data_IF_771182065127
#
_entry.id   IF_771182065127
#
_cell.length_a   1.000
_cell.length_b   1.000
_cell.length_c   1.000
_cell.angle_alpha   90.00
_cell.angle_beta   90.00
_cell.angle_gamma   90.00
#
_symmetry.space_group_name_H-M   'P 1'
#
loop_
_entity.id
_entity.type
_entity.pdbx_description
1 polymer ?
#
# COMPACT_ATOMS: atom_id res chain seq x y z
N UNK A 1 -20.38 -22.83 -27.49
CA UNK A 1 -18.69 -21.83 -27.39
C UNK A 1 -19.00 -20.33 -27.04
N UNK A 2 -20.12 -19.81 -27.49
CA UNK A 2 -20.34 -18.16 -27.13
C UNK A 2 -21.23 -18.06 -25.57
N UNK A 3 -22.04 -18.93 -25.20
CA UNK A 3 -22.24 -18.70 -23.73
C UNK A 3 -21.52 -19.18 -22.72
N UNK A 4 -20.70 -20.32 -23.10
CA UNK A 4 -19.77 -20.85 -22.22
C UNK A 4 -18.13 -19.33 -22.02
N UNK A 5 -18.09 -18.97 -22.96
CA UNK A 5 -17.30 -17.42 -22.92
C UNK A 5 -17.91 -16.39 -22.24
N UNK A 6 -19.11 -16.65 -22.05
CA UNK A 6 -19.84 -15.18 -21.68
C UNK A 6 -20.47 -15.42 -20.26
N UNK A 7 -20.29 -17.18 -19.74
CA UNK A 7 -20.58 -16.93 -18.14
C UNK A 7 -18.91 -17.07 -17.53
N UNK A 8 -18.31 -17.37 -18.46
CA UNK A 8 -17.03 -17.47 -17.71
C UNK A 8 -16.42 -15.76 -17.82
N UNK A 9 -16.90 -15.08 -18.71
CA UNK A 9 -16.80 -13.75 -18.66
C UNK A 9 -17.31 -13.21 -17.61
N UNK A 10 -18.49 -13.33 -17.18
CA UNK A 10 -19.42 -12.83 -15.57
C UNK A 10 -18.93 -13.58 -14.31
N UNK A 11 -18.34 -14.72 -14.56
CA UNK A 11 -17.24 -15.11 -13.20
C UNK A 11 -16.51 -14.14 -12.56
N UNK A 12 -15.32 -14.08 -14.15
CA UNK A 12 -14.10 -12.96 -13.64
C UNK A 12 -14.69 -11.68 -13.26
N UNK A 13 -15.78 -11.31 -14.02
CA UNK A 13 -16.10 -9.68 -13.29
C UNK A 13 -16.70 -9.88 -12.08
N UNK A 14 -17.59 -10.93 -11.31
CA UNK A 14 -18.01 -10.94 -10.28
C UNK A 14 -16.49 -11.14 -9.43
N UNK A 15 -15.92 -12.09 -9.82
CA UNK A 15 -14.65 -12.02 -8.38
C UNK A 15 -13.91 -10.69 -8.77
N UNK A 16 -13.78 -10.48 -9.29
CA UNK A 16 -13.16 -8.80 -9.71
C UNK A 16 -13.83 -7.51 -8.80
N UNK A 17 -15.33 -7.65 -8.45
CA UNK A 17 -16.25 -6.96 -7.94
C UNK A 17 -15.82 -7.75 -6.45
N UNK A 18 -16.20 -8.63 -6.65
CA UNK A 18 -15.76 -9.10 -5.10
C UNK A 18 -14.83 -9.03 -4.33
N UNK A 19 -13.34 -8.31 -5.05
CA UNK A 19 -12.54 -7.54 -3.85
C UNK A 19 -12.33 -6.46 -4.37
N UNK A 20 -12.65 -5.79 -5.25
CA UNK A 20 -12.82 -4.32 -5.12
C UNK A 20 -13.31 -3.12 -4.29
N UNK A 21 -14.72 -3.98 -4.27
CA UNK A 21 -16.12 -3.35 -3.58
C UNK A 21 -15.36 -3.18 -2.30
N UNK A 22 -14.98 -4.57 -1.51
CA UNK A 22 -14.97 -4.90 -0.17
C UNK A 22 -13.77 -3.69 -0.47
N UNK A 23 -12.56 -3.65 -0.79
CA UNK A 23 -10.71 -2.80 -0.73
C UNK A 23 -11.91 -1.19 -0.75
N UNK A 24 -12.85 -0.93 -1.54
CA UNK A 24 -12.81 0.35 -1.76
C UNK A 24 -14.21 0.54 -0.29
N UNK A 25 -14.57 0.19 0.08
CA UNK A 25 -15.62 0.59 1.74
C UNK A 25 -13.92 -0.05 2.95
N UNK A 26 -13.45 -0.70 2.40
CA UNK A 26 -12.26 -0.58 3.75
C UNK A 26 -11.47 0.77 4.04
N UNK A 27 -11.10 1.16 2.26
CA UNK A 27 -10.84 2.40 2.14
C UNK A 27 -11.46 3.63 2.84
N UNK A 28 -13.19 3.63 2.93
CA UNK A 28 -13.78 4.73 3.39
C UNK A 28 -13.97 4.62 4.90
N UNK A 29 -13.78 2.76 5.40
CA UNK A 29 -13.61 2.92 7.04
C UNK A 29 -12.09 3.34 7.67
N UNK A 30 -11.43 2.66 6.57
CA UNK A 30 -9.88 3.61 7.10
C UNK A 30 -9.74 5.03 7.08
N UNK A 31 -10.14 6.13 6.72
CA UNK A 31 -10.31 7.29 6.38
C UNK A 31 -11.60 7.89 8.16
N UNK A 32 -12.16 7.35 8.48
CA UNK A 32 -12.68 7.27 9.42
C UNK A 32 -12.09 6.92 10.53
N UNK A 33 -11.47 5.72 11.19
CA UNK A 33 -10.69 5.24 11.93
C UNK A 33 -9.35 5.90 12.07
N UNK A 34 -8.29 6.63 11.17
CA UNK A 34 -7.07 7.09 11.18
C UNK A 34 -7.97 8.65 11.96
N UNK A 35 -9.08 9.28 11.29
CA UNK A 35 -9.57 10.38 12.06
C UNK A 35 -9.96 9.93 13.72
N UNK A 36 -10.44 8.66 13.83
CA UNK A 36 -10.52 8.31 15.39
C UNK A 36 -9.38 8.37 16.00
N UNK A 37 -8.51 7.43 15.83
CA UNK A 37 -7.44 7.11 16.42
C UNK A 37 -6.66 8.30 16.79
N UNK A 38 -6.41 9.38 15.74
CA UNK A 38 -5.89 10.34 15.96
C UNK A 38 -6.37 11.40 17.02
N UNK A 39 -7.60 11.68 17.00
CA UNK A 39 -8.56 12.09 17.85
C UNK A 39 -8.52 11.70 19.18
N UNK A 40 -8.13 10.15 19.63
CA UNK A 40 -8.16 9.68 20.88
C UNK A 40 -6.34 9.74 21.21
N UNK A 41 -5.47 9.69 20.51
CA UNK A 41 -3.79 10.05 20.56
C UNK A 41 -4.11 11.85 20.96
N UNK A 42 -4.72 12.83 20.41
CA UNK A 42 -4.64 13.85 20.75
C UNK A 42 -5.63 14.08 22.00
N UNK A 43 -6.04 13.67 22.45
CA UNK A 43 -7.17 13.87 23.57
C UNK A 43 -8.50 14.49 23.45
N UNK A 44 -8.83 14.53 21.88
CA UNK A 44 -9.85 15.24 21.38
C UNK A 44 -11.19 14.14 20.74
N UNK A 45 -12.56 14.54 20.99
CA UNK A 45 -13.63 13.74 19.87
C UNK A 45 -13.41 13.97 18.29
N UNK A 46 -13.06 12.68 17.46
CA UNK A 46 -13.15 12.30 16.10
C UNK A 46 -14.72 12.88 15.69
N UNK A 47 -15.25 12.79 14.45
CA UNK A 47 -16.41 12.81 13.86
C UNK A 47 -17.26 11.73 14.89
N UNK A 48 -18.05 12.33 14.75
CA UNK A 48 -19.14 12.28 16.13
C UNK A 48 -20.99 12.18 15.73
N UNK A 49 -20.72 13.09 14.54
CA UNK A 49 -22.54 13.65 14.54
C UNK A 49 -22.85 12.85 13.05
N UNK A 50 -22.37 12.53 11.80
CA UNK A 50 -22.95 12.29 11.04
C UNK A 50 -22.97 10.62 11.23
N UNK A 51 -24.27 9.93 11.30
CA UNK A 51 -24.55 8.61 11.91
C UNK A 51 -24.41 8.08 12.91
N UNK A 52 -24.82 6.66 13.43
CA UNK A 52 -24.32 6.68 14.67
C UNK A 52 -22.53 6.29 14.81
N UNK A 53 -22.75 7.08 15.47
CA UNK A 53 -20.71 6.79 16.17
C UNK A 53 -19.92 8.29 15.50
N UNK A 54 -20.56 8.70 14.10
CA UNK A 54 -19.67 9.26 13.04
C UNK A 54 -19.44 8.42 12.06
N UNK A 55 -19.55 7.03 11.80
CA UNK A 55 -19.48 6.00 10.50
C UNK A 55 -19.75 6.24 9.42
N UNK A 56 -21.12 6.99 8.94
CA UNK A 56 -21.22 7.69 7.73
C UNK A 56 -20.24 9.07 7.47
N UNK A 57 -19.45 9.58 8.00
CA UNK A 57 -19.01 10.75 7.93
C UNK A 57 -17.65 10.73 6.45
N UNK A 58 -17.12 9.63 6.31
CA UNK A 58 -16.30 9.64 5.14
C UNK A 58 -17.28 9.27 3.98
N UNK A 59 -18.81 8.60 4.23
CA UNK A 59 -19.53 8.59 2.83
C UNK A 59 -19.79 9.86 2.49
N UNK A 60 -20.56 10.81 3.37
CA UNK A 60 -20.86 12.12 3.06
C UNK A 60 -19.86 12.95 2.63
N UNK A 61 -18.40 13.16 3.42
CA UNK A 61 -17.37 13.76 2.46
C UNK A 61 -16.83 13.54 0.98
N UNK A 62 -17.14 11.84 0.68
CA UNK A 62 -17.37 11.49 -0.74
C UNK A 62 -17.95 11.89 -1.90
N UNK A 63 -19.37 12.29 -0.81
CA UNK A 63 -20.76 12.57 -2.13
C UNK A 63 -20.78 14.06 -2.07
N UNK A 64 -20.15 14.77 -0.73
CA UNK A 64 -19.62 16.21 -1.21
C UNK A 64 -18.42 16.70 -2.30
N UNK A 65 -17.30 15.80 -1.84
CA UNK A 65 -16.54 15.89 -3.08
C UNK A 65 -16.99 15.50 -4.96
N UNK A 66 -17.65 14.84 -4.81
CA UNK A 66 -18.38 13.77 -6.22
C UNK A 66 -19.39 15.20 -6.57
N UNK A 67 -20.14 15.79 -5.75
CA UNK A 67 -20.88 16.72 -6.24
C UNK A 67 -20.48 18.19 -6.44
N UNK A 68 -19.53 18.19 -5.98
CA UNK A 68 -18.62 19.36 -6.32
C UNK A 68 -18.18 20.11 -8.08
N UNK A 69 -18.25 21.05 -8.09
CA UNK A 69 -17.38 21.14 -9.43
C UNK A 69 -15.99 20.45 -9.49
N UNK A 70 -16.06 20.54 -10.72
CA UNK A 70 -14.32 20.02 -10.98
C UNK A 70 -13.81 21.33 -12.03
N UNK A 71 -12.80 21.79 -11.48
CA UNK A 71 -11.83 22.97 -11.79
C UNK A 71 -11.09 22.39 -12.85
N UNK A 72 -10.75 22.55 -14.06
CA UNK A 72 -9.66 22.50 -14.61
C UNK A 72 -8.42 24.13 -15.05
N UNK A 73 -7.50 23.75 -14.59
CA UNK A 73 -6.69 24.95 -14.98
C UNK A 73 -6.54 25.55 -16.46
N UNK A 74 -6.83 26.66 -16.77
CA UNK A 74 -6.85 27.24 -18.58
C UNK A 74 -5.83 26.90 -18.83
N UNK A 75 -4.51 26.88 -18.32
CA UNK A 75 -2.78 26.42 -18.45
C UNK A 75 -2.28 25.06 -18.52
N UNK A 76 -3.56 24.15 -17.98
CA UNK A 76 -3.29 22.66 -17.70
C UNK A 76 -3.13 21.79 -19.11
N UNK A 77 -2.42 21.17 -19.29
CA UNK A 77 -2.98 19.77 -20.11
C UNK A 77 -4.35 18.95 -20.23
N UNK A 78 -5.36 19.39 -20.42
CA UNK A 78 -6.71 18.83 -20.30
C UNK A 78 -6.72 17.35 -19.88
N UNK A 79 -6.11 16.53 -21.00
CA UNK A 79 -5.97 14.98 -21.84
C UNK A 79 -5.28 14.38 -20.51
N UNK A 80 -3.89 14.82 -20.06
CA UNK A 80 -3.26 14.22 -19.00
C UNK A 80 -3.40 14.73 -17.49
N UNK A 81 -4.24 15.77 -17.62
CA UNK A 81 -4.58 16.33 -16.25
C UNK A 81 -5.92 15.57 -15.45
N UNK A 82 -6.93 14.68 -16.45
CA UNK A 82 -8.06 14.19 -15.95
C UNK A 82 -7.61 12.34 -16.04
N UNK A 83 -6.34 12.37 -16.88
CA UNK A 83 -5.78 10.74 -17.18
C UNK A 83 -5.03 10.49 -15.89
N UNK A 84 -4.01 11.34 -15.19
CA UNK A 84 -3.02 10.97 -13.98
C UNK A 84 -4.01 10.19 -12.64
N UNK A 85 -4.77 10.85 -12.51
CA UNK A 85 -5.68 10.48 -11.33
C UNK A 85 -6.37 8.78 -11.88
N UNK A 86 -6.75 8.58 -12.71
CA UNK A 86 -7.31 7.62 -12.99
C UNK A 86 -6.30 6.27 -13.05
N UNK A 87 -5.05 7.03 -13.77
CA UNK A 87 -4.34 5.76 -13.60
C UNK A 87 -3.55 5.74 -12.30
N UNK A 88 -3.33 6.22 -10.93
CA UNK A 88 -3.15 6.22 -10.04
C UNK A 88 -3.89 5.29 -9.59
N UNK A 89 -5.52 5.71 -9.40
CA UNK A 89 -6.31 5.06 -9.02
C UNK A 89 -6.66 3.39 -10.00
N UNK A 90 -6.40 2.90 -10.76
CA UNK A 90 -6.58 1.73 -11.75
C UNK A 90 -5.49 0.68 -11.19
N UNK A 91 -4.29 1.43 -11.05
CA UNK A 91 -2.93 0.61 -10.47
C UNK A 91 -2.80 0.16 -9.35
N UNK A 92 -3.52 0.95 -8.26
CA UNK A 92 -3.34 1.08 -7.14
C UNK A 92 -4.33 -0.28 -6.59
N UNK A 93 -5.41 -0.28 -8.02
CA UNK A 93 -6.56 -2.04 -7.43
C UNK A 93 -6.16 -2.43 -8.39
N UNK A 94 -4.89 -2.34 -9.06
CA UNK A 94 -5.09 -3.46 -10.12
C UNK A 94 -3.81 -4.38 -9.66
N UNK A 95 -3.41 -4.06 -8.35
CA UNK A 95 -2.33 -4.97 -7.33
C UNK A 95 -2.67 -5.72 -6.47
N UNK A 96 -4.33 -5.50 -6.69
CA UNK A 96 -5.40 -6.93 -5.20
C UNK A 96 -5.32 -7.95 -5.91
N UNK A 97 -5.08 -7.75 -7.44
CA UNK A 97 -5.75 -9.17 -8.40
C UNK A 97 -5.08 -10.11 -8.00
N UNK A 98 -3.62 -10.41 -7.20
CA UNK A 98 -2.66 -11.35 -6.70
C UNK A 98 -2.88 -11.76 -5.43
N UNK A 99 -3.27 -10.42 -4.52
CA UNK A 99 -3.35 -10.86 -3.13
C UNK A 99 -4.05 -12.11 -2.76
N UNK A 100 -3.50 -13.08 -1.96
CA UNK A 100 -4.25 -13.75 -1.43
C UNK A 100 -4.83 -13.45 -0.23
N UNK A 101 -6.34 -14.04 -0.11
CA UNK A 101 -7.09 -13.84 1.13
C UNK A 101 -6.73 -15.12 2.25
N UNK A 102 -7.23 -16.16 1.30
CA UNK A 102 -7.34 -17.57 1.88
C UNK A 102 -6.57 -18.19 1.05
N UNK A 103 -6.23 -19.80 1.74
CA UNK A 103 -6.11 -20.55 0.78
C UNK A 103 -7.09 -20.65 -0.38
N UNK A 104 -6.87 -20.40 -1.86
CA UNK A 104 -7.27 -20.95 -3.51
C UNK A 104 -7.96 -19.36 -3.46
N UNK A 105 -8.57 -17.99 -2.54
CA UNK A 105 -9.26 -17.05 -2.10
C UNK A 105 -7.91 -15.62 -3.36
N UNK A 106 -8.01 -16.05 -4.16
CA UNK A 106 -7.31 -15.22 -5.00
C UNK A 106 -7.56 -15.18 -6.71
N UNK A 107 -7.45 -14.01 -6.62
CA UNK A 107 -8.56 -13.31 -8.36
C UNK A 107 -7.37 -14.26 -9.42
N UNK A 108 -6.25 -13.71 -9.37
CA UNK A 108 -5.61 -14.59 -10.34
C UNK A 108 -3.90 -15.24 -9.21
N UNK A 109 -4.14 -16.64 -9.88
CA UNK A 109 -2.69 -16.80 -8.95
C UNK A 109 -1.50 -17.06 -9.97
N UNK A 110 -0.61 -16.19 -9.68
CA UNK A 110 0.67 -16.00 -10.70
C UNK A 110 1.55 -16.67 -10.23
N UNK A 111 2.49 -17.64 -11.05
CA UNK A 111 3.63 -17.83 -10.44
C UNK A 111 4.33 -16.85 -9.77
N UNK A 112 4.51 -15.53 -10.94
CA UNK A 112 5.19 -14.71 -10.95
C UNK A 112 4.61 -13.30 -10.08
N UNK A 113 3.85 -13.39 -8.86
CA UNK A 113 2.68 -12.66 -8.39
C UNK A 113 3.49 -11.43 -7.73
N UNK A 114 4.79 -11.88 -7.20
CA UNK A 114 5.21 -10.69 -6.46
C UNK A 114 6.08 -9.28 -7.66
N UNK A 115 6.25 -10.43 -8.77
CA UNK A 115 7.12 -9.30 -9.99
C UNK A 115 5.90 -8.50 -10.70
N UNK A 116 4.70 -9.16 -10.92
CA UNK A 116 3.50 -8.20 -11.10
C UNK A 116 2.91 -7.07 -10.15
N UNK A 117 3.23 -7.39 -8.28
CA UNK A 117 3.18 -6.47 -7.39
C UNK A 117 4.32 -5.20 -8.17
N UNK A 118 5.29 -5.27 -7.50
CA UNK A 118 6.35 -4.72 -8.36
C UNK A 118 6.23 -3.73 -9.63
N UNK A 119 5.66 -4.28 -10.83
CA UNK A 119 5.83 -4.04 -11.89
C UNK A 119 4.39 -2.77 -11.81
N UNK A 120 3.30 -2.89 -11.12
CA UNK A 120 2.06 -1.82 -10.62
C UNK A 120 2.08 -0.68 -9.99
N UNK A 121 3.26 -1.25 -9.14
CA UNK A 121 3.48 -0.16 -7.91
C UNK A 121 4.73 0.72 -8.80
N UNK A 122 5.49 0.67 -9.35
CA UNK A 122 6.64 0.98 -10.29
C UNK A 122 5.82 2.25 -11.02
N UNK A 123 4.36 1.49 -11.95
CA UNK A 123 3.75 2.20 -12.86
C UNK A 123 3.05 3.26 -11.76
N UNK A 124 2.62 3.19 -10.54
CA UNK A 124 1.76 3.99 -9.91
C UNK A 124 2.36 5.73 -9.91
N UNK A 125 3.79 5.38 -9.78
CA UNK A 125 4.87 7.03 -9.99
C UNK A 125 4.44 7.53 -10.97
N UNK A 126 3.97 7.25 -12.41
CA UNK A 126 3.98 7.76 -13.51
C UNK A 126 2.38 8.36 -13.14
N UNK A 127 1.81 8.22 -12.50
CA UNK A 127 0.55 8.99 -12.38
C UNK A 127 0.48 10.37 -11.42
N UNK A 128 1.99 10.26 -10.51
CA UNK A 128 2.00 11.70 -9.41
C UNK A 128 2.79 12.32 -10.81
N UNK A 129 4.04 11.84 -11.31
CA UNK A 129 4.69 12.23 -12.55
C UNK A 129 3.64 13.47 -13.48
N UNK A 130 2.67 12.63 -13.92
CA UNK A 130 1.70 13.10 -14.92
C UNK A 130 0.96 14.60 -14.25
N UNK A 131 1.01 14.00 -13.05
CA UNK A 131 0.10 15.09 -12.41
C UNK A 131 0.96 16.26 -11.94
N UNK A 132 1.35 16.55 -11.56
CA UNK A 132 2.61 17.29 -11.33
C UNK A 132 2.92 18.35 -13.00
N UNK A 133 3.48 17.86 -13.63
CA UNK A 133 3.67 18.20 -15.05
C UNK A 133 2.19 18.99 -15.99
N UNK A 134 1.14 18.19 -16.00
CA UNK A 134 -0.37 18.51 -16.74
C UNK A 134 -0.71 19.73 -15.70
N UNK A 135 -0.46 19.90 -14.63
CA UNK A 135 -0.86 21.44 -13.84
C UNK A 135 -0.23 22.49 -14.74
N UNK A 136 0.62 22.19 -15.06
CA UNK A 136 1.50 23.82 -15.55
C UNK A 136 2.12 24.52 -14.62
N UNK A 137 2.22 24.22 -13.23
CA UNK A 137 2.29 25.41 -12.24
C UNK A 137 3.88 24.45 -10.91
N UNK A 138 4.42 25.49 -10.67
CA UNK A 138 5.77 25.18 -10.33
C UNK A 138 5.46 24.61 -9.25
N UNK A 139 4.54 24.70 -8.08
CA UNK A 139 4.32 24.28 -7.05
C UNK A 139 4.05 22.30 -7.11
N UNK A 140 3.25 22.45 -8.17
CA UNK A 140 2.45 20.87 -8.53
C UNK A 140 4.00 19.93 -9.22
N UNK A 141 4.45 21.01 -9.89
CA UNK A 141 5.96 19.94 -10.23
C UNK A 141 7.00 19.83 -9.62
N UNK A 142 7.22 20.93 -8.70
CA UNK A 142 8.26 20.24 -7.64
C UNK A 142 7.71 19.36 -6.70
N UNK A 143 6.69 19.38 -6.26
CA UNK A 143 5.96 18.27 -5.27
C UNK A 143 6.14 16.74 -5.99
N UNK A 144 5.46 17.08 -7.10
CA UNK A 144 5.36 15.28 -8.09
C UNK A 144 6.52 15.03 -8.50
N UNK A 145 7.73 15.36 -8.15
CA UNK A 145 9.38 15.29 -8.79
C UNK A 145 9.95 14.76 -7.09
N UNK A 146 9.83 15.72 -5.99
CA UNK A 146 10.21 15.05 -4.77
C UNK A 146 9.21 13.49 -4.78
N UNK A 147 8.09 13.80 -4.59
CA UNK A 147 7.51 12.29 -4.21
C UNK A 147 7.76 10.97 -5.54
N UNK A 148 8.09 11.40 -6.22
CA UNK A 148 8.38 10.19 -7.49
C UNK A 148 10.21 9.69 -6.85
N UNK A 149 11.49 11.20 -6.75
CA UNK A 149 12.48 10.68 -6.23
C UNK A 149 12.57 9.66 -5.02
N UNK A 150 11.52 9.95 -4.04
CA UNK A 150 11.18 9.39 -2.73
C UNK A 150 10.49 7.65 -3.02
N UNK A 151 9.85 8.10 -3.91
CA UNK A 151 8.91 6.53 -4.17
C UNK A 151 9.94 5.29 -4.68
N UNK A 152 10.71 6.19 -6.16
CA UNK A 152 11.83 4.89 -6.63
C UNK A 152 12.91 4.56 -5.22
N UNK A 153 13.76 5.89 -4.55
CA UNK A 153 14.55 5.15 -3.80
C UNK A 153 13.99 4.43 -2.72
N UNK A 154 12.86 4.32 -2.19
CA UNK A 154 12.45 2.99 -1.39
C UNK A 154 12.00 1.81 -1.88
N UNK A 155 11.56 1.96 -3.29
CA UNK A 155 11.00 0.98 -3.83
C UNK A 155 12.12 0.09 -3.90
N UNK A 156 13.93 0.38 -4.55
CA UNK A 156 15.05 -0.18 -4.57
C UNK A 156 14.95 -1.04 -2.96
N UNK A 157 14.74 -0.45 -2.05
CA UNK A 157 15.22 -0.63 -0.59
C UNK A 157 14.18 -1.91 -0.59
N UNK A 158 12.95 -2.03 -0.97
CA UNK A 158 11.93 -2.84 -0.98
C UNK A 158 12.38 -3.97 -1.64
N UNK A 159 12.96 -4.25 -3.03
CA UNK A 159 13.14 -4.84 -3.88
C UNK A 159 14.67 -5.52 -3.32
N UNK A 160 15.50 -5.02 -2.35
CA UNK A 160 16.21 -5.76 -2.16
C UNK A 160 15.97 -6.79 -0.46
N UNK A 161 14.96 -6.48 0.03
CA UNK A 161 14.05 -6.93 1.07
C UNK A 161 13.29 -8.22 0.61
N UNK A 162 12.50 -7.84 -0.70
CA UNK A 162 11.41 -9.05 -0.86
C UNK A 162 12.68 -9.96 -1.31
N UNK A 163 13.70 -10.04 -2.23
CA UNK A 163 14.62 -10.46 -2.45
C UNK A 163 15.50 -11.58 -1.47
N UNK A 164 15.62 -10.85 -0.23
CA UNK A 164 15.84 -11.68 1.16
C UNK A 164 14.69 -12.98 1.65
N UNK A 165 13.65 -12.46 1.29
CA UNK A 165 12.15 -13.44 1.72
C UNK A 165 12.42 -14.43 0.63
N UNK A 166 12.28 -13.95 -1.00
CA UNK A 166 12.40 -15.09 -1.70
C UNK A 166 13.51 -16.22 -1.64
N UNK A 167 14.45 -15.54 -1.19
CA UNK A 167 16.15 -16.74 -1.67
C UNK A 167 15.62 -17.68 0.28
N UNK A 168 14.56 -17.10 1.40
CA UNK A 168 14.15 -18.55 1.95
C UNK A 168 12.93 -19.54 1.25
N UNK A 169 11.84 -18.77 0.80
CA UNK A 169 10.97 -19.34 0.21
C UNK A 169 11.50 -20.49 -1.63
N UNK A 170 12.61 -20.13 -2.42
CA UNK A 170 12.49 -20.21 -3.46
C UNK A 170 11.11 -20.31 -4.71
N UNK A 171 10.96 -19.06 -4.32
CA UNK A 171 9.46 -19.13 -5.36
C UNK A 171 8.68 -17.72 -5.36
N UNK A 172 8.43 -17.35 -6.04
CA UNK A 172 7.89 -16.06 -6.37
C UNK A 172 6.40 -15.72 -6.28
N UNK A 173 5.56 -16.84 -5.94
CA UNK A 173 4.42 -17.30 -6.02
C UNK A 173 3.65 -16.81 -4.76
N UNK A 174 3.39 -15.65 -4.05
CA UNK A 174 2.54 -15.30 -2.92
C UNK A 174 1.72 -16.20 -2.04
N UNK A 175 1.02 -16.94 -3.01
CA UNK A 175 -0.07 -18.59 -1.86
C UNK A 175 1.75 -18.71 -1.30
N UNK A 176 3.07 -19.39 -2.22
CA UNK A 176 3.61 -20.27 -1.77
C UNK A 176 4.38 -19.92 -0.59
N UNK A 177 5.01 -18.43 -0.58
CA UNK A 177 5.40 -17.26 0.55
C UNK A 177 4.88 -17.84 2.04
N UNK A 178 3.23 -17.58 1.77
CA UNK A 178 2.58 -18.20 3.25
C UNK A 178 3.10 -19.36 3.53
N UNK A 179 2.76 -20.09 2.90
CA UNK A 179 3.00 -21.92 3.09
C UNK A 179 3.93 -22.11 3.58
N UNK A 180 5.02 -21.12 3.16
CA UNK A 180 6.61 -21.43 3.63
C UNK A 180 6.57 -20.83 5.21
N UNK A 181 5.65 -20.39 5.46
CA UNK A 181 6.23 -19.34 6.78
C UNK A 181 4.91 -20.46 8.22
N UNK A 182 4.34 -21.84 7.48
CA UNK A 182 3.57 -22.51 8.57
C UNK A 182 4.56 -22.85 9.76
N UNK A 183 5.65 -22.78 9.66
CA UNK A 183 6.33 -23.44 10.72
C UNK A 183 7.02 -22.57 12.07
N UNK A 184 7.58 -21.15 11.42
CA UNK A 184 8.09 -20.11 11.63
C UNK A 184 7.58 -18.60 10.84
N UNK A 185 7.31 -18.04 11.52
CA UNK A 185 6.74 -16.61 10.76
C UNK A 185 8.30 -15.75 10.33
N UNK A 186 8.56 -15.33 9.03
CA UNK A 186 9.90 -14.59 8.83
C UNK A 186 9.93 -13.14 9.21
N UNK A 187 8.66 -12.71 10.27
CA UNK A 187 9.22 -11.62 11.37
C UNK A 187 10.33 -11.60 12.15
N UNK A 188 10.34 -12.90 12.34
CA UNK A 188 11.21 -13.84 13.63
C UNK A 188 12.77 -13.57 13.08
N UNK A 189 13.05 -14.14 12.11
CA UNK A 189 14.55 -14.76 11.85
C UNK A 189 14.97 -13.63 10.71
N UNK A 190 14.02 -12.64 10.29
CA UNK A 190 14.14 -11.34 9.21
C UNK A 190 13.90 -10.03 9.97
N UNK A 191 13.62 -10.30 11.20
CA UNK A 191 13.59 -8.87 11.77
C UNK A 191 13.79 -7.37 11.45
N UNK A 192 14.99 -7.45 11.01
CA UNK A 192 15.52 -6.01 10.83
C UNK A 192 15.12 -5.72 9.29
N UNK A 193 15.21 -6.57 8.30
CA UNK A 193 14.28 -6.89 7.12
C UNK A 193 12.56 -6.34 7.02
N UNK A 194 11.96 -7.11 7.91
CA UNK A 194 10.81 -6.55 8.35
C UNK A 194 10.58 -5.17 8.69
N UNK A 195 11.28 -4.71 9.70
CA UNK A 195 11.71 -2.94 10.25
C UNK A 195 11.75 -2.28 8.69
N UNK A 196 12.90 -2.61 7.73
CA UNK A 196 12.88 -1.48 7.21
C UNK A 196 11.71 -1.76 5.59
N UNK A 197 11.34 -2.88 5.73
CA UNK A 197 10.21 -3.23 4.66
C UNK A 197 9.07 -1.78 5.25
N UNK A 198 8.44 -2.04 6.36
CA UNK A 198 7.58 -1.20 6.97
C UNK A 198 7.89 0.47 7.22
N UNK A 199 9.27 0.08 7.31
CA UNK A 199 9.66 1.99 6.96
C UNK A 199 9.30 2.72 5.50
N UNK A 200 10.05 1.60 4.65
CA UNK A 200 9.62 1.71 3.18
C UNK A 200 8.60 1.96 2.49
N UNK A 201 7.57 1.02 3.25
CA UNK A 201 6.24 0.94 2.92
C UNK A 201 5.23 2.19 3.24
N UNK A 202 5.69 2.79 4.31
CA UNK A 202 5.87 4.42 4.97
C UNK A 202 5.81 5.49 3.75
N UNK A 203 7.31 5.17 3.24
CA UNK A 203 7.82 6.36 2.44
C UNK A 203 7.09 5.93 1.10
N UNK A 204 6.85 4.64 0.71
CA UNK A 204 6.08 4.43 -0.45
C UNK A 204 4.50 5.01 -0.71
N UNK A 205 4.18 4.54 0.75
CA UNK A 205 2.73 5.84 0.30
C UNK A 205 2.78 6.76 0.34
N UNK A 206 3.68 7.83 0.61
CA UNK A 206 3.72 8.77 1.05
C UNK A 206 2.87 9.88 2.39
N UNK A 207 3.22 8.52 3.85
CA UNK A 207 2.74 9.03 4.65
C UNK A 207 3.85 9.70 5.28
N UNK A 208 2.84 10.17 6.53
CA UNK A 208 3.68 10.96 7.48
C UNK A 208 4.51 9.53 8.29
N UNK A 209 5.90 9.47 8.81
CA UNK A 209 6.76 10.62 8.37
C UNK A 209 7.04 11.06 7.39
N UNK A 210 7.07 10.68 6.46
CA UNK A 210 7.78 10.51 5.09
C UNK A 210 6.70 11.51 4.09
N UNK A 211 5.29 12.08 4.39
CA UNK A 211 4.75 12.88 3.79
C UNK A 211 5.20 14.48 2.95
N UNK A 212 6.34 13.92 2.39
CA UNK A 212 6.81 15.52 1.54
C UNK A 212 5.95 16.11 0.53
N UNK A 213 5.44 15.07 -0.33
CA UNK A 213 4.45 15.71 -0.83
C UNK A 213 3.41 16.94 -0.90
N UNK A 214 2.95 16.71 -0.02
CA UNK A 214 1.80 17.07 0.53
C UNK A 214 2.27 18.14 2.21
N UNK A 215 3.68 18.45 2.18
CA UNK A 215 3.91 19.44 3.11
C UNK A 215 3.36 20.74 2.60
N UNK A 216 2.36 21.24 3.85
CA UNK A 216 1.47 22.54 3.78
C UNK A 216 2.49 23.73 3.85
N UNK A 217 3.88 23.42 4.49
CA UNK A 217 4.80 24.21 4.60
C UNK A 217 5.57 25.05 3.98
N UNK A 218 6.13 24.24 3.15
CA UNK A 218 7.03 24.00 2.04
C UNK A 218 6.68 24.03 0.82
N UNK A 219 5.50 23.30 0.09
CA UNK A 219 5.00 23.32 -0.84
C UNK A 219 2.76 23.45 -1.00
N UNK A 220 2.54 24.14 -0.47
CA UNK A 220 1.22 24.63 0.19
C UNK A 220 0.16 23.29 0.18
N UNK A 221 0.48 22.43 -0.81
CA UNK A 221 -0.42 20.91 -0.99
C UNK A 221 0.26 19.51 -2.20
N UNK A 222 1.29 20.37 -2.73
CA UNK A 222 2.18 19.35 -3.87
C UNK A 222 1.62 19.10 -5.39
N UNK A 223 1.34 17.80 -5.41
CA UNK A 223 0.67 17.84 -6.91
C UNK A 223 -0.33 18.06 -6.98
N UNK A 224 -1.17 17.90 -5.49
CA UNK A 224 -2.67 18.23 -5.55
C UNK A 224 -3.39 19.24 -5.63
N UNK A 225 -1.89 20.25 -5.59
CA UNK A 225 -2.92 21.64 -5.42
C UNK A 225 -3.75 22.06 -6.60
N UNK A 226 -3.71 21.85 -7.36
CA UNK A 226 -4.69 22.15 -8.36
C UNK A 226 -5.59 20.94 -8.54
N UNK A 227 -5.75 20.27 -8.00
CA UNK A 227 -6.99 19.08 -8.68
C UNK A 227 -7.95 19.23 -7.34
N UNK A 228 -9.44 19.60 -7.59
CA UNK A 228 -10.19 19.44 -6.88
C UNK A 228 -11.46 18.20 -7.29
N UNK A 229 -12.51 18.48 -6.16
CA UNK A 229 -13.69 17.40 -6.69
C UNK A 229 -13.13 16.20 -7.05
N UNK A 230 -14.05 15.21 -7.53
CA UNK A 230 -13.83 14.24 -8.45
C UNK A 230 -12.56 13.42 -8.52
N UNK A 231 -11.40 14.42 -8.88
CA UNK A 231 -9.99 14.07 -9.61
C UNK A 231 -9.14 14.32 -7.94
N UNK A 232 -9.44 15.28 -6.98
CA UNK A 232 -9.07 14.77 -5.82
C UNK A 232 -9.29 13.31 -4.95
N UNK A 233 -10.69 13.03 -5.24
CA UNK A 233 -11.25 11.57 -4.73
C UNK A 233 -10.42 10.32 -5.24
N UNK A 234 -10.03 10.63 -6.21
CA UNK A 234 -9.65 9.31 -7.21
C UNK A 234 -7.82 9.38 -6.53
N UNK A 235 -7.26 9.74 -6.38
CA UNK A 235 -5.96 10.02 -5.85
C UNK A 235 -5.83 9.66 -4.29
N UNK A 236 -6.62 10.28 -3.67
CA UNK A 236 -6.88 10.11 -2.11
C UNK A 236 -7.08 8.84 -2.39
N UNK A 237 -8.09 7.96 -2.60
CA UNK A 237 -8.66 6.80 -2.89
C UNK A 237 -7.39 5.37 -3.47
N UNK A 238 -6.41 6.51 -4.68
CA UNK A 238 -5.48 5.44 -4.55
C UNK A 238 -4.68 5.08 -3.59
N UNK A 239 -4.48 6.43 -2.90
CA UNK A 239 -3.30 6.65 -1.79
C UNK A 239 -3.90 5.68 -0.58
N UNK A 240 -4.95 5.34 0.24
CA UNK A 240 -5.82 4.83 0.95
C UNK A 240 -5.44 3.45 0.49
N UNK A 241 -6.01 3.42 -0.52
CA UNK A 241 -5.77 1.42 -1.50
C UNK A 241 -4.05 1.15 -1.39
N UNK A 242 -3.75 1.81 -1.74
CA UNK A 242 -2.30 1.73 -1.67
C UNK A 242 -1.52 1.44 -0.17
N UNK A 243 -1.63 1.68 0.38
CA UNK A 243 -2.04 1.91 2.12
C UNK A 243 -2.19 0.55 2.76
N UNK A 244 -3.33 -0.15 2.30
CA UNK A 244 -4.31 -0.77 2.69
C UNK A 244 -3.19 -1.95 1.77
N UNK A 245 -3.02 -2.16 0.55
CA UNK A 245 -1.88 -2.89 -0.16
C UNK A 245 -1.12 -3.92 0.37
N UNK A 246 0.13 -2.31 0.71
CA UNK A 246 1.29 -2.20 1.79
C UNK A 246 1.61 -3.31 2.96
N UNK A 247 0.09 -2.88 3.62
CA UNK A 247 0.06 -3.53 4.81
C UNK A 247 -0.46 -4.67 4.62
N UNK A 248 -1.08 -5.42 3.43
CA UNK A 248 -1.14 -6.72 3.51
C UNK A 248 0.32 -7.53 2.47
N UNK A 249 0.93 -6.79 1.93
CA UNK A 249 2.02 -7.25 1.59
C UNK A 249 2.73 -7.46 2.87
N UNK A 250 2.59 -6.42 3.82
CA UNK A 250 3.98 -6.93 5.19
C UNK A 250 3.74 -8.20 5.55
N UNK A 251 2.18 -8.40 5.90
CA UNK A 251 1.06 -9.43 6.03
C UNK A 251 1.42 -10.85 5.79
N UNK A 252 1.93 -10.39 4.63
CA UNK A 252 1.71 -11.65 3.55
C UNK A 252 3.74 -12.25 3.50
N UNK A 253 4.63 -11.38 3.71
CA UNK A 253 6.16 -11.50 3.47
C UNK A 253 6.32 -12.21 4.64
N UNK A 254 5.80 -11.36 6.17
CA UNK A 254 6.34 -11.58 7.17
C UNK A 254 5.61 -12.13 8.09
N UNK A 255 4.26 -12.13 8.19
CA UNK A 255 3.28 -12.47 9.23
C UNK A 255 2.32 -13.72 9.08
N UNK A 256 3.04 -14.69 7.96
CA UNK A 256 2.47 -15.94 8.31
C UNK A 256 0.85 -15.54 7.20
N UNK A 257 0.67 -14.38 6.40
CA UNK A 257 -0.41 -14.38 5.56
C UNK A 257 -1.97 -14.47 6.54
N UNK A 258 -2.40 -15.67 6.05
CA UNK A 258 -3.79 -16.14 6.73
C UNK A 258 -3.54 -17.37 7.94
N UNK A 259 -2.17 -17.39 7.81
CA UNK A 259 -2.15 -18.95 9.02
C UNK A 259 -2.35 -18.10 10.53
N UNK A 260 -3.08 -18.84 11.25
CA UNK A 260 -2.67 -18.53 12.69
C UNK A 260 -1.86 -18.50 13.35
N UNK A 261 -1.35 -17.35 14.37
CA UNK A 261 -0.24 -17.44 15.29
C UNK A 261 -0.07 -18.41 15.65
N UNK A 262 -0.71 -19.07 15.86
CA UNK A 262 -0.13 -20.58 16.77
C UNK A 262 -1.52 -21.46 16.95
N UNK A 263 -0.28 -22.82 16.54
CA UNK A 263 -1.52 -24.12 15.87
C UNK A 263 -1.80 -25.06 17.61
N UNK A 264 -3.00 -23.80 17.56
CA UNK A 264 -3.37 -24.58 18.95
C UNK A 264 -5.08 -24.42 18.92
N UNK A 265 -5.80 -25.46 18.95
CA UNK A 265 -7.07 -25.13 19.40
C UNK A 265 -7.14 -24.40 20.76
N UNK A 266 -8.31 -23.82 20.24
CA UNK A 266 -9.68 -22.90 19.18
C UNK A 266 -8.92 -22.22 17.70
N UNK A 267 -7.47 -21.87 18.16
CA UNK A 267 -6.81 -20.94 17.40
C UNK A 267 -7.33 -21.25 15.49
N UNK A 268 -7.09 -22.77 15.29
CA UNK A 268 -7.45 -23.44 13.68
C UNK A 268 -8.50 -23.31 13.19
N UNK A 269 -9.95 -23.28 14.48
CA UNK A 269 -11.55 -23.22 13.78
C UNK A 269 -11.45 -21.67 12.88
N UNK A 270 -11.14 -20.29 12.89
CA UNK A 270 -11.15 -19.31 12.40
C UNK A 270 -10.92 -19.40 11.24
N UNK A 271 -11.69 -19.03 9.71
CA UNK A 271 -11.33 -18.64 9.28
C UNK A 271 -10.19 -18.09 8.75
N UNK A 272 -9.34 -18.73 7.61
CA UNK A 272 -7.88 -17.63 7.39
C UNK A 272 -8.39 -16.38 6.65
N UNK A 273 -9.44 -16.18 6.05
CA UNK A 273 -9.64 -14.88 5.63
C UNK A 273 -9.61 -13.19 7.15
N UNK A 274 -10.17 -14.09 8.34
CA UNK A 274 -9.78 -13.47 9.69
C UNK A 274 -8.68 -13.33 10.22
N UNK A 275 -8.30 -14.24 10.31
CA UNK A 275 -6.48 -13.92 10.87
C UNK A 275 -5.63 -13.09 9.60
N UNK A 276 -5.75 -12.96 8.44
CA UNK A 276 -5.35 -12.36 7.24
C UNK A 276 -5.90 -10.58 7.59
N UNK A 277 -7.54 -10.56 7.78
CA UNK A 277 -8.17 -9.31 8.13
C UNK A 277 -7.32 -8.82 9.41
N UNK A 278 -7.77 -9.35 10.34
CA UNK A 278 -6.97 -8.76 12.33
C UNK A 278 -5.22 -8.53 11.44
N UNK A 279 -4.57 -9.11 10.91
CA UNK A 279 -3.16 -8.51 10.49
C UNK A 279 -3.16 -7.17 10.18
N UNK A 280 -3.67 -7.59 9.18
CA UNK A 280 -3.61 -6.19 8.23
C UNK A 280 -4.41 -4.85 9.15
N UNK A 281 -4.96 -5.09 9.90
CA UNK A 281 -5.82 -4.14 10.80
C UNK A 281 -4.79 -3.29 11.53
N UNK A 282 -4.24 -4.41 12.28
CA UNK A 282 -3.06 -4.34 12.88
C UNK A 282 -1.71 -3.61 12.51
N UNK A 283 -1.41 -3.92 10.88
CA UNK A 283 -0.15 -2.97 10.28
C UNK A 283 -0.69 -2.05 10.20
N UNK A 284 -1.99 -1.48 9.80
CA UNK A 284 -2.63 -0.58 9.46
C UNK A 284 -2.80 0.55 10.60
N UNK A 285 -3.12 -0.25 11.89
CA UNK A 285 -3.03 0.33 13.34
C UNK A 285 -1.65 1.01 13.77
N UNK A 286 -0.48 0.26 13.40
CA UNK A 286 0.74 1.04 13.35
C UNK A 286 1.38 2.05 12.03
N UNK A 287 0.87 1.95 10.80
CA UNK A 287 0.96 3.40 10.28
C UNK A 287 0.16 4.28 10.95
N UNK A 288 -1.30 4.45 11.14
CA UNK A 288 -2.16 5.30 12.02
C UNK A 288 -0.97 6.35 13.07
N UNK A 289 -0.52 4.98 14.01
CA UNK A 289 0.32 5.44 15.45
C UNK A 289 1.41 6.23 14.95
N UNK A 290 2.36 5.90 13.78
CA UNK A 290 3.55 6.10 13.54
C UNK A 290 3.23 7.82 13.27
N UNK A 291 1.85 7.77 12.18
CA UNK A 291 1.48 9.39 12.04
C UNK A 291 1.33 10.02 13.02
N UNK A 292 0.55 9.74 13.86
CA UNK A 292 0.38 10.42 15.53
C UNK A 292 1.49 10.99 16.19
N UNK A 293 2.65 10.14 16.03
CA UNK A 293 3.84 9.73 17.25
C UNK A 293 5.38 10.85 16.64
N UNK A 294 5.35 10.60 15.34
CA UNK A 294 6.82 10.56 14.90
C UNK A 294 6.95 11.75 14.10
N UNK A 295 7.59 12.91 14.18
CA UNK A 295 7.66 14.33 13.48
C UNK A 295 8.18 13.85 11.85
N UNK A 296 7.64 14.97 11.31
CA UNK A 296 7.90 15.07 9.77
C UNK A 296 9.48 15.07 9.56
N UNK A 297 9.78 14.19 8.91
CA UNK A 297 11.16 14.36 7.99
C UNK A 297 11.43 15.32 7.10
N UNK A 298 12.62 15.84 6.51
CA UNK A 298 13.46 16.83 5.89
C UNK A 298 13.77 15.61 4.69
N UNK A 299 13.41 16.63 3.62
CA UNK A 299 13.54 15.73 2.58
C UNK A 299 15.34 15.38 2.36
N UNK A 300 15.95 15.85 2.70
CA UNK A 300 17.70 15.78 2.69
C UNK A 300 18.08 14.73 3.58
N UNK A 301 17.02 14.61 4.61
CA UNK A 301 16.98 13.24 5.47
C UNK A 301 16.17 12.06 5.20
N UNK A 302 15.38 12.25 4.75
CA UNK A 302 14.54 10.92 4.06
C UNK A 302 15.53 10.50 2.74
N UNK A 303 16.55 11.31 1.96
CA UNK A 303 17.06 10.68 1.17
C UNK A 303 18.51 10.03 1.29
N UNK A 304 18.94 11.09 2.40
CA UNK A 304 20.19 9.79 2.85
C UNK A 304 19.81 8.92 3.63
N UNK A 305 18.20 8.79 4.27
CA UNK A 305 18.15 7.14 5.06
C UNK A 305 18.02 6.40 4.05
N UNK A 306 17.28 6.24 2.85
CA UNK A 306 16.99 5.49 2.24
C UNK A 306 18.50 5.09 1.09
N UNK A 307 19.26 5.78 0.89
CA UNK A 307 20.73 5.46 -0.12
C UNK A 307 21.75 5.09 0.75
N UNK A 308 21.94 5.81 1.64
CA UNK A 308 22.97 5.24 2.66
C UNK A 308 23.11 4.71 3.96
N UNK A 309 21.68 4.61 4.35
CA UNK A 309 21.40 3.20 5.40
C UNK A 309 21.00 2.29 5.20
N UNK A 310 19.30 2.57 4.35
CA UNK A 310 18.72 1.39 4.23
C UNK A 310 18.92 0.38 2.50
N UNK A 311 19.85 1.26 1.65
CA UNK A 311 19.81 0.27 0.67
C UNK A 311 21.43 -0.10 0.87
N UNK A 312 22.62 -0.31 1.63
CA UNK A 312 23.31 -0.57 1.88
C UNK A 312 23.43 -1.53 3.15
N UNK A 313 22.51 -1.47 3.81
CA UNK A 313 22.05 -2.80 5.06
C UNK A 313 20.98 -3.24 4.35
N UNK A 314 20.24 -3.64 3.26
CA UNK A 314 19.44 -4.50 2.57
C UNK A 314 20.58 -5.17 2.24
N UNK A 315 21.52 -4.40 0.97
CA UNK A 315 21.73 -5.25 0.45
C UNK A 315 23.19 -6.30 1.50
N UNK A 316 23.54 -6.20 2.65
CA UNK A 316 24.76 -6.39 3.13
C UNK A 316 23.85 -7.94 4.01
N UNK A 317 22.34 -7.68 4.39
CA UNK A 317 21.45 -8.52 4.28
C UNK A 317 21.00 -9.63 3.81
N UNK A 318 20.62 -9.42 2.25
CA UNK A 318 20.69 -10.23 1.61
C UNK A 318 21.86 -11.44 1.13
N UNK A 319 23.58 -10.89 0.98
CA UNK A 319 24.72 -11.45 1.21
C UNK A 319 24.79 -12.51 2.93
N UNK A 320 24.09 -11.84 3.67
CA UNK A 320 24.26 -12.58 5.26
C UNK A 320 23.35 -14.08 4.97
N UNK A 321 22.46 -13.64 4.48
CA UNK A 321 20.78 -14.93 4.65
C UNK A 321 21.46 -15.45 3.22
N UNK A 322 21.81 -15.17 2.33
CA UNK A 322 22.43 -16.12 1.37
C UNK A 322 23.53 -17.21 1.85
N UNK A 323 24.35 -16.50 2.20
CA UNK A 323 25.58 -17.44 2.79
C UNK A 323 25.10 -17.71 4.21
N UNK A 324 24.26 -17.63 5.00
CA UNK A 324 23.42 -18.41 6.22
C UNK A 324 23.01 -19.81 5.57
N UNK A 325 21.99 -19.53 4.57
CA UNK A 325 21.17 -20.55 4.19
C UNK A 325 21.91 -21.91 3.21
N UNK A 326 23.22 -20.97 2.69
CA UNK A 326 23.84 -21.99 1.88
C UNK A 326 25.05 -22.67 3.26
N UNK A 327 25.14 -22.26 4.01
CA UNK A 327 26.27 -22.84 5.36
C UNK A 327 25.65 -23.70 6.10
N UNK A 328 24.44 -23.43 6.32
CA UNK A 328 23.49 -24.56 6.92
C UNK A 328 22.78 -25.51 6.03
N UNK A 329 22.78 -25.46 4.53
CA UNK A 329 22.01 -26.55 3.17
C UNK A 329 20.64 -26.33 3.75
N UNK A 330 20.12 -25.19 4.04
CA UNK A 330 18.65 -24.64 4.03
C UNK A 330 18.47 -24.29 2.88
N UNK A 331 18.76 -24.47 1.61
CA UNK A 331 18.61 -24.66 0.52
C UNK A 331 17.16 -24.61 -0.05
N UNK A 332 15.71 -23.68 -0.04
CA UNK A 332 14.68 -24.38 -0.69
C UNK A 332 15.10 -25.12 -1.90
N UNK A 333 14.65 -26.19 -2.30
CA UNK A 333 14.38 -27.02 -3.25
C UNK A 333 13.29 -27.18 -4.08
#
# INVERSE_FOLDING_TARGET
MNYDILITGLIIIAQILAVVVPVLISVAFLVYAERKVLALIQLRRGPNIVGPFGILQSFADALKLITKENIIPSGSNKIVFILAPIITMVLSLAGWAVIPFAPGWVVSDINVGIMYLFAVSSLGVYGIIMAGWASNSQYPFLGALRSAAQMVSYEVSIGFVIITVLLCVGSLNLSKIVLAQQTVWFAIPLLPMFIIFFISALAETNRLPFDLPEDESTLVAGFFTEYSSASFVLFFLGEYASMILMSSMTVILFLGGWLPPFDVYPLNVVPGVIWFTVKVIFILFLFIWVRGTVPRYRYDQLMRLGWKVFLPFSLFWVVATSGFLVYFDMLPN
#
